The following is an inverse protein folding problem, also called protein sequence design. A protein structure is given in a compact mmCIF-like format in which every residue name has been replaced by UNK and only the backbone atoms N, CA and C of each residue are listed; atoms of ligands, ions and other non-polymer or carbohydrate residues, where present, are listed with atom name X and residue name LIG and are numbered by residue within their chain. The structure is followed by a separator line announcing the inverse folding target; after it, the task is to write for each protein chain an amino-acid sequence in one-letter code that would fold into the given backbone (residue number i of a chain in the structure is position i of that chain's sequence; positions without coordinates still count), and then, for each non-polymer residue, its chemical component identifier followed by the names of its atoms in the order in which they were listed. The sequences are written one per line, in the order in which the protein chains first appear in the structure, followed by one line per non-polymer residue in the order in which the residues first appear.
data_IF_057146900343
#
_entry.id   IF_057146900343
#
_cell.length_a   1.000
_cell.length_b   1.000
_cell.length_c   1.000
_cell.angle_alpha   90.00
_cell.angle_beta   90.00
_cell.angle_gamma   90.00
#
_symmetry.space_group_name_H-M   'P 1'
#
loop_
_entity.id
_entity.type
_entity.pdbx_description
1 polymer ?
#
# COMPACT_ATOMS: atom_id res chain seq x y z
N UNK A 1 -18.05 2.63 -13.15
CA UNK A 1 -18.90 2.05 -12.66
C UNK A 1 -18.93 0.72 -11.92
N UNK A 2 -18.56 -0.08 -13.12
CA UNK A 2 -18.39 -1.65 -12.49
C UNK A 2 -17.88 -1.72 -11.67
N UNK A 3 -16.02 -0.91 -11.52
CA UNK A 3 -14.78 -1.11 -10.72
C UNK A 3 -15.43 -0.85 -9.49
N UNK A 4 -15.84 0.32 -9.43
CA UNK A 4 -16.44 0.85 -7.56
C UNK A 4 -17.39 0.09 -7.22
N UNK A 5 -18.42 -0.77 -7.95
CA UNK A 5 -19.44 -2.08 -7.61
C UNK A 5 -18.55 -3.39 -7.25
N UNK A 6 -17.50 -3.51 -7.66
CA UNK A 6 -16.37 -4.54 -7.37
C UNK A 6 -15.63 -4.23 -6.35
N UNK A 7 -15.50 -3.22 -5.86
CA UNK A 7 -14.27 -2.80 -4.91
C UNK A 7 -15.17 -2.65 -4.01
N UNK A 8 -16.15 -2.09 -3.43
CA UNK A 8 -17.25 -1.89 -2.37
C UNK A 8 -17.99 -3.31 -2.57
N UNK A 9 -18.53 -3.99 -3.18
CA UNK A 9 -19.19 -5.36 -3.32
C UNK A 9 -18.45 -6.01 -2.21
N UNK A 10 -16.88 -6.81 -2.95
CA UNK A 10 -16.09 -7.49 -2.42
C UNK A 10 -15.53 -6.78 -0.70
N UNK A 11 -15.64 -5.29 -0.84
CA UNK A 11 -15.11 -5.20 0.63
C UNK A 11 -16.73 -5.39 2.15
N UNK A 12 -17.36 -5.23 1.48
CA UNK A 12 -19.19 -5.56 2.23
C UNK A 12 -19.01 -6.98 1.94
N UNK A 13 -18.82 -8.04 1.15
CA UNK A 13 -18.84 -9.46 0.67
C UNK A 13 -17.97 -10.07 2.32
N UNK A 14 -16.39 -9.60 2.16
CA UNK A 14 -15.51 -9.91 2.94
C UNK A 14 -15.79 -9.63 4.78
N UNK A 15 -16.45 -8.55 4.82
CA UNK A 15 -16.64 -8.00 6.49
C UNK A 15 -17.74 -8.67 6.88
N UNK A 16 -18.53 -9.35 5.99
CA UNK A 16 -19.52 -10.46 6.29
C UNK A 16 -18.83 -11.44 6.54
N UNK A 17 -17.68 -11.98 5.67
CA UNK A 17 -17.82 -13.41 5.45
C UNK A 17 -16.43 -13.23 6.62
N UNK A 18 -15.81 -12.37 7.13
CA UNK A 18 -15.04 -12.78 7.93
C UNK A 18 -15.26 -12.23 9.57
N UNK A 19 -16.85 -11.55 9.77
CA UNK A 19 -17.75 -11.80 11.08
C UNK A 19 -17.54 -10.58 11.90
N UNK A 20 -16.55 -9.65 10.87
CA UNK A 20 -16.51 -7.99 11.40
C UNK A 20 -15.05 -8.29 12.35
N UNK A 21 -14.32 -9.07 12.30
CA UNK A 21 -13.09 -9.42 12.76
C UNK A 21 -11.78 -8.04 12.82
N UNK A 22 -11.40 -7.76 11.55
CA UNK A 22 -11.25 -6.40 11.55
C UNK A 22 -11.37 -5.27 12.53
N UNK A 23 -12.41 -5.15 12.53
CA UNK A 23 -13.19 -4.36 13.25
C UNK A 23 -13.09 -4.38 14.91
N UNK A 24 -13.45 -5.72 15.04
CA UNK A 24 -12.94 -6.12 16.25
C UNK A 24 -12.16 -6.65 17.57
N UNK A 25 -10.72 -6.30 16.43
CA UNK A 25 -9.44 -6.08 17.20
C UNK A 25 -9.00 -5.22 16.71
N UNK A 26 -9.47 -3.93 16.28
CA UNK A 26 -8.81 -2.63 15.45
C UNK A 26 -8.32 -1.75 17.34
N UNK A 27 -9.03 -1.68 18.25
CA UNK A 27 -8.44 -1.43 19.48
C UNK A 27 -7.14 -2.77 20.43
N UNK A 28 -7.17 -3.80 19.98
CA UNK A 28 -6.19 -4.40 20.47
C UNK A 28 -4.73 -4.20 19.20
N UNK A 29 -4.97 -4.19 17.98
CA UNK A 29 -4.01 -4.16 17.50
C UNK A 29 -3.48 -2.87 17.53
N UNK A 30 -4.17 -1.62 17.48
CA UNK A 30 -3.67 -0.80 17.67
C UNK A 30 -2.70 -0.63 19.14
N UNK A 31 -3.15 -1.08 20.07
CA UNK A 31 -2.49 -1.15 21.36
C UNK A 31 -1.43 -2.08 21.00
N UNK A 32 -1.02 -2.99 20.60
CA UNK A 32 0.12 -3.95 20.56
C UNK A 32 1.31 -2.98 19.08
N UNK A 33 0.64 -1.94 18.43
CA UNK A 33 1.60 -1.50 17.62
C UNK A 33 2.34 -0.17 18.19
N UNK A 34 1.66 -0.06 19.46
CA UNK A 34 2.52 0.75 19.79
C UNK A 34 3.55 0.60 21.18
N UNK A 35 2.98 -0.79 21.09
CA UNK A 35 3.93 -1.90 22.41
C UNK A 35 5.57 -2.23 22.06
N UNK A 36 6.52 -1.57 22.90
CA UNK A 36 7.64 -1.83 22.64
C UNK A 36 8.19 -3.14 22.06
N UNK A 37 7.41 -4.41 21.86
CA UNK A 37 7.64 -5.49 20.87
C UNK A 37 7.43 -5.35 19.41
N UNK A 38 6.42 -4.62 19.03
CA UNK A 38 5.87 -4.25 17.58
C UNK A 38 7.40 -3.70 17.12
N UNK A 39 8.66 -2.64 17.86
CA UNK A 39 9.50 -2.38 17.02
C UNK A 39 10.83 -3.37 17.46
N UNK A 40 10.60 -4.21 17.95
CA UNK A 40 11.81 -5.44 18.09
C UNK A 40 11.14 -6.67 16.74
N UNK A 41 12.28 -6.86 16.46
CA UNK A 41 12.51 -7.90 15.19
C UNK A 41 12.14 -9.82 15.66
N UNK A 42 11.40 -9.80 15.91
CA UNK A 42 10.45 -11.15 16.51
C UNK A 42 9.79 -11.87 15.57
N UNK A 43 10.83 -13.43 14.80
CA UNK A 43 9.94 -14.27 14.31
C UNK A 43 11.12 -14.14 12.33
N UNK A 44 10.52 -14.81 12.03
CA UNK A 44 11.00 -14.80 10.07
C UNK A 44 10.84 -13.87 8.92
N UNK A 45 10.63 -12.82 10.28
CA UNK A 45 10.33 -11.84 8.82
C UNK A 45 11.65 -10.53 8.54
N UNK A 46 11.55 -10.06 7.47
CA UNK A 46 12.69 -9.22 7.11
C UNK A 46 13.22 -7.97 7.91
N UNK A 47 11.95 -7.61 8.45
CA UNK A 47 11.89 -6.04 9.26
C UNK A 47 10.69 -6.03 10.02
N UNK A 48 10.90 -5.01 11.17
CA UNK A 48 9.45 -5.14 12.57
C UNK A 48 8.31 -5.36 11.72
N UNK A 49 7.57 -5.29 12.43
CA UNK A 49 5.22 -5.07 12.58
C UNK A 49 5.97 -3.48 12.45
N UNK A 50 6.37 -2.74 12.98
CA UNK A 50 6.40 -1.36 12.86
C UNK A 50 6.62 -0.94 11.65
N UNK A 51 7.95 -1.35 11.36
CA UNK A 51 8.71 -0.93 9.81
C UNK A 51 7.93 -1.01 8.65
N UNK A 52 6.76 -2.35 8.90
CA UNK A 52 6.26 -2.94 7.88
C UNK A 52 5.00 -2.14 7.90
N UNK A 53 4.41 -1.55 8.91
CA UNK A 53 3.43 -1.13 8.99
C UNK A 53 3.56 0.60 8.50
N UNK A 54 4.81 1.17 8.78
CA UNK A 54 5.16 2.70 8.00
C UNK A 54 5.92 2.47 7.05
N UNK A 55 6.07 1.39 5.98
CA UNK A 55 6.38 1.15 4.87
C UNK A 55 4.87 1.12 4.07
N UNK A 56 3.89 0.10 4.71
CA UNK A 56 2.55 0.00 4.16
C UNK A 56 1.87 1.43 3.88
N UNK A 57 1.80 2.26 5.27
CA UNK A 57 1.53 4.25 4.95
C UNK A 57 2.24 4.56 4.09
N UNK A 58 3.43 4.28 4.23
CA UNK A 58 4.51 4.95 3.13
C UNK A 58 4.19 5.13 1.59
N UNK A 59 3.65 3.76 1.50
CA UNK A 59 3.29 3.42 -0.11
C UNK A 59 1.62 3.81 -0.37
N UNK A 60 0.67 4.22 0.94
CA UNK A 60 -0.81 4.05 0.75
C UNK A 60 -0.73 6.13 0.76
N UNK A 61 0.10 6.49 1.76
CA UNK A 61 -0.03 8.10 1.90
C UNK A 61 0.62 8.49 0.54
N UNK A 62 -0.08 8.76 -0.37
CA UNK A 62 0.68 9.73 -1.62
C UNK A 62 -0.96 11.08 -2.00
N UNK A 63 -0.22 11.49 -2.75
CA UNK A 63 -0.68 12.96 -3.90
C UNK A 63 -2.16 12.61 -3.75
N UNK A 64 -2.59 11.53 -3.96
CA UNK A 64 -4.49 11.06 -4.35
C UNK A 64 -5.21 11.10 -2.85
N UNK A 65 -4.12 11.08 -1.45
CA UNK A 65 -5.23 11.49 -0.43
C UNK A 65 -4.99 12.58 -0.20
N UNK A 66 -4.52 13.88 -1.15
CA UNK A 66 -4.24 15.19 -0.92
C UNK A 66 -5.19 16.03 -1.70
N UNK A 67 -5.46 16.13 -3.40
CA UNK A 67 -5.38 16.29 -4.41
C UNK A 67 -6.34 15.35 -5.28
N UNK A 68 -6.26 14.38 -5.12
CA UNK A 68 -7.39 13.51 -5.25
C UNK A 68 -8.76 13.92 -4.18
N UNK A 69 -8.79 13.99 -2.83
CA UNK A 69 -9.85 14.04 -2.32
C UNK A 69 -10.58 15.44 -2.26
N UNK A 70 -9.36 16.73 -2.67
CA UNK A 70 -9.51 17.95 -2.59
C UNK A 70 -10.57 18.04 -4.18
N UNK A 71 -10.08 17.52 -4.70
CA UNK A 71 -11.11 17.42 -6.32
C UNK A 71 -11.94 16.55 -6.43
N UNK A 72 -12.02 15.42 -5.50
CA UNK A 72 -12.98 14.60 -5.54
C UNK A 72 -14.35 16.04 -4.56
N UNK A 73 -14.09 16.29 -3.90
CA UNK A 73 -14.63 17.41 -2.80
C UNK A 73 -15.55 18.42 -3.88
N UNK A 74 -14.59 19.16 -4.95
CA UNK A 74 -14.85 20.03 -5.32
C UNK A 74 -16.01 19.93 -6.99
N UNK A 75 -15.92 18.44 -7.23
CA UNK A 75 -16.68 17.94 -8.14
C UNK A 75 -18.07 17.44 -7.53
N UNK A 76 -17.89 16.47 -5.98
CA UNK A 76 -18.79 15.54 -5.64
C UNK A 76 -19.66 16.47 -4.93
N UNK A 77 -19.55 17.53 -4.23
CA UNK A 77 -19.19 18.34 -3.05
C UNK A 77 -19.12 17.51 -1.54
N UNK A 78 -19.46 18.13 -0.53
CA UNK A 78 -18.89 17.43 1.08
C UNK A 78 -19.90 15.89 0.77
N UNK A 79 -20.74 15.66 0.16
CA UNK A 79 -21.04 14.15 0.21
C UNK A 79 -20.00 13.07 -0.02
N UNK A 80 -19.33 13.75 -1.25
CA UNK A 80 -18.11 12.91 -1.19
C UNK A 80 -16.87 12.61 -0.15
N UNK A 81 -17.16 13.22 0.71
CA UNK A 81 -16.05 12.72 1.64
C UNK A 81 -16.92 11.08 2.22
N UNK A 82 -18.34 11.62 2.79
CA UNK A 82 -19.15 10.61 3.19
C UNK A 82 -19.02 9.43 2.61
N UNK A 83 -18.84 9.06 0.96
CA UNK A 83 -18.72 7.92 0.40
C UNK A 83 -17.42 7.44 0.66
N UNK A 84 -16.43 8.36 0.55
CA UNK A 84 -15.05 7.83 0.99
C UNK A 84 -15.02 7.21 2.22
N UNK A 85 -15.37 7.86 3.30
CA UNK A 85 -15.27 7.17 4.67
C UNK A 85 -16.18 5.79 4.57
N UNK A 86 -17.46 5.81 4.06
CA UNK A 86 -18.32 4.37 3.73
C UNK A 86 -17.39 3.12 2.91
N UNK A 87 -16.68 3.77 1.96
CA UNK A 87 -16.02 3.00 1.12
C UNK A 87 -14.58 2.49 1.90
N UNK A 88 -14.07 3.12 2.83
CA UNK A 88 -12.52 2.74 3.72
C UNK A 88 -13.17 1.94 4.56
N UNK A 89 -14.16 2.05 5.11
CA UNK A 89 -14.44 1.16 6.09
C UNK A 89 -14.75 -0.32 5.66
N UNK A 90 -15.72 -0.55 4.48
CA UNK A 90 -15.65 -1.66 3.97
C UNK A 90 -13.83 -2.20 3.41
N UNK A 91 -13.17 -1.51 2.57
CA UNK A 91 -11.98 -1.26 2.54
C UNK A 91 -10.83 -1.88 3.95
N UNK A 92 -11.21 -1.55 4.65
CA UNK A 92 -10.27 -2.27 6.06
C UNK A 92 -10.32 -3.71 6.17
N UNK A 93 -11.63 -4.64 5.65
CA UNK A 93 -11.82 -6.02 5.64
C UNK A 93 -11.24 -6.52 4.37
N UNK A 94 -10.98 -5.58 2.98
CA UNK A 94 -10.46 -5.94 1.82
C UNK A 94 -8.87 -6.39 2.09
N UNK A 95 -8.33 -4.99 2.73
CA UNK A 95 -6.83 -4.92 2.97
C UNK A 95 -6.50 -6.13 4.44
N UNK A 96 -7.00 -6.30 5.53
CA UNK A 96 -7.25 -7.46 6.14
C UNK A 96 -7.06 -8.75 5.38
N UNK A 97 -8.14 -9.35 4.52
CA UNK A 97 -7.82 -9.97 3.86
C UNK A 97 -6.79 -10.48 2.96
N UNK A 98 -6.44 -9.56 2.63
CA UNK A 98 -4.83 -9.22 1.52
C UNK A 98 -3.95 -9.67 2.43
N UNK A 99 -3.69 -8.91 3.33
CA UNK A 99 -2.50 -9.18 4.55
C UNK A 99 -2.56 -10.40 5.07
N UNK A 100 -3.28 -11.21 5.24
CA UNK A 100 -3.26 -12.20 5.92
C UNK A 100 -3.09 -13.94 5.04
N UNK A 101 -3.40 -13.43 3.59
CA UNK A 101 -3.33 -14.23 2.36
C UNK A 101 -2.01 -14.34 1.77
N UNK A 102 -1.80 -12.69 2.51
CA UNK A 102 0.03 -12.81 1.59
C UNK A 102 0.81 -13.27 2.63
N UNK A 103 0.43 -12.76 3.98
CA UNK A 103 1.14 -13.72 5.51
C UNK A 103 0.79 -15.30 5.25
N UNK A 104 -0.03 -15.93 4.86
CA UNK A 104 -0.31 -17.33 4.60
C UNK A 104 0.47 -17.99 3.58
N UNK A 105 0.91 -17.43 1.99
CA UNK A 105 1.32 -17.82 1.10
C UNK A 105 2.62 -17.45 0.45
N UNK A 106 3.23 -16.62 1.84
CA UNK A 106 4.73 -16.44 2.14
C UNK A 106 5.37 -17.72 1.34
N UNK A 107 6.29 -17.58 0.75
CA UNK A 107 7.73 -18.20 0.58
C UNK A 107 8.88 -17.41 0.53
N UNK A 108 9.87 -18.79 0.80
CA UNK A 108 11.84 -17.72 0.99
C UNK A 108 12.08 -17.89 -0.20
N UNK A 109 12.67 -16.87 -0.79
CA UNK A 109 13.36 -16.80 -2.24
C UNK A 109 14.80 -17.36 -1.82
N UNK A 110 15.26 -17.92 -3.33
CA UNK A 110 16.96 -18.39 -3.42
C UNK A 110 17.76 -17.50 -2.33
N UNK A 111 18.18 -15.98 -1.73
CA UNK A 111 18.39 -16.00 -1.14
C UNK A 111 18.16 -15.41 -0.03
N UNK A 112 17.51 -16.05 0.59
CA UNK A 112 16.86 -16.54 2.21
C UNK A 112 15.93 -15.37 2.56
N UNK A 113 15.39 -14.24 1.60
CA UNK A 113 14.44 -13.34 1.85
C UNK A 113 13.22 -13.68 1.87
N UNK A 114 11.94 -13.25 2.18
CA UNK A 114 10.60 -13.74 2.32
C UNK A 114 10.16 -12.82 1.35
N UNK A 115 9.19 -13.39 0.41
CA UNK A 115 8.65 -13.62 -0.84
C UNK A 115 7.20 -13.60 -0.20
N UNK A 116 6.12 -12.66 -0.62
CA UNK A 116 4.77 -12.66 -0.34
C UNK A 116 4.12 -11.90 -1.54
N UNK A 117 2.70 -11.59 -0.97
CA UNK A 117 2.09 -10.71 -1.78
C UNK A 117 0.91 -11.60 -2.58
N UNK A 118 -0.10 -10.58 -3.45
CA UNK A 118 -1.05 -10.99 -4.40
C UNK A 118 -0.44 -12.12 -5.40
N UNK A 119 0.39 -11.77 -5.60
CA UNK A 119 0.92 -13.44 -6.91
C UNK A 119 1.26 -14.84 -6.33
N UNK A 120 1.73 -14.40 -5.28
CA UNK A 120 2.14 -15.73 -4.28
C UNK A 120 0.88 -16.42 -4.10
N UNK A 121 0.06 -15.74 -3.62
CA UNK A 121 -1.75 -15.58 -3.40
C UNK A 121 -2.41 -16.70 -4.32
N UNK A 122 -1.97 -16.08 -5.41
CA UNK A 122 -2.65 -16.75 -6.97
C UNK A 122 -1.86 -17.94 -7.02
N UNK A 123 -0.70 -17.87 -7.07
CA UNK A 123 0.21 -18.88 -7.35
C UNK A 123 -0.14 -20.13 -6.52
N UNK A 124 -0.20 -19.77 -5.20
CA UNK A 124 -0.28 -20.99 -4.43
C UNK A 124 -1.71 -21.10 -3.35
N UNK A 125 -2.35 -20.45 -3.62
CA UNK A 125 -3.77 -20.91 -3.08
C UNK A 125 -4.84 -21.19 -4.02
N UNK A 126 -4.68 -20.91 -5.10
CA UNK A 126 -5.60 -21.65 -6.09
C UNK A 126 -5.31 -22.91 -6.20
N UNK A 127 -6.42 -24.11 -6.46
CA UNK A 127 -6.55 -25.42 -6.63
C UNK A 127 -6.19 -25.56 -7.98
N UNK A 128 -6.19 -25.03 -8.88
CA UNK A 128 -5.77 -24.75 -10.30
C UNK A 128 -4.78 -24.31 -10.18
N UNK A 129 -3.14 -25.04 -10.14
CA UNK A 129 -1.66 -24.89 -10.61
C UNK A 129 -1.54 -23.57 -11.49
N UNK A 130 -2.03 -24.17 -13.07
CA UNK A 130 -1.92 -23.22 -14.19
C UNK A 130 -2.78 -22.17 -14.23
N UNK A 131 -3.61 -21.88 -13.63
CA UNK A 131 -4.87 -20.99 -13.70
C UNK A 131 -3.90 -19.95 -12.92
N UNK A 132 -3.41 -20.59 -11.46
CA UNK A 132 -2.91 -19.96 -10.39
C UNK A 132 -1.81 -19.04 -10.98
N UNK A 133 -0.95 -20.03 -11.73
CA UNK A 133 0.57 -19.17 -12.45
C UNK A 133 0.30 -18.40 -13.44
N UNK A 134 -0.70 -18.47 -14.05
CA UNK A 134 -1.09 -17.59 -15.40
C UNK A 134 -2.29 -16.42 -14.53
N UNK A 135 -2.40 -16.41 -14.01
CA UNK A 135 -3.47 -14.99 -12.66
C UNK A 135 -2.30 -14.02 -12.24
N UNK A 136 -1.21 -14.92 -11.73
CA UNK A 136 0.09 -14.23 -10.63
C UNK A 136 0.95 -13.77 -11.98
N UNK A 137 1.09 -14.24 -13.13
CA UNK A 137 2.17 -13.56 -14.01
C UNK A 137 1.27 -12.55 -14.63
N UNK A 138 -0.23 -12.60 -14.78
CA UNK A 138 -0.83 -11.12 -15.42
C UNK A 138 -1.07 -10.37 -14.49
N UNK A 139 -1.29 -10.36 -12.94
CA UNK A 139 -0.87 -9.66 -12.06
C UNK A 139 0.53 -9.13 -11.99
N UNK A 140 1.55 -9.70 -11.98
CA UNK A 140 3.01 -8.86 -12.15
C UNK A 140 2.95 -7.64 -13.20
N UNK A 141 2.31 -8.31 -14.46
CA UNK A 141 2.67 -7.33 -15.69
C UNK A 141 2.07 -6.35 -15.39
N UNK A 142 0.38 -6.57 -15.10
CA UNK A 142 -0.09 -5.01 -14.47
C UNK A 142 0.37 -4.34 -13.71
N UNK A 143 0.95 -4.82 -12.47
CA UNK A 143 1.54 -3.90 -11.53
C UNK A 143 2.67 -3.34 -12.03
N UNK A 144 3.80 -3.95 -12.88
CA UNK A 144 5.00 -3.70 -13.76
C UNK A 144 3.96 -2.42 -14.36
N UNK A 145 2.86 -2.80 -15.55
CA UNK A 145 2.52 -1.48 -15.93
C UNK A 145 2.17 -0.12 -15.23
N UNK A 146 1.13 -0.35 -14.34
CA UNK A 146 1.06 0.62 -13.27
C UNK A 146 1.80 0.95 -12.71
N UNK A 147 2.74 0.87 -12.37
CA UNK A 147 3.74 1.23 -11.35
C UNK A 147 4.33 2.28 -12.39
N UNK A 148 4.88 2.69 -13.44
CA UNK A 148 4.75 3.75 -14.71
C UNK A 148 4.25 4.59 -14.73
N UNK A 149 2.64 4.35 -14.67
CA UNK A 149 1.84 5.48 -14.34
C UNK A 149 1.62 6.08 -12.89
N UNK A 150 0.60 6.06 -12.45
CA UNK A 150 0.40 6.34 -11.12
C UNK A 150 0.98 5.98 -10.20
N UNK A 151 1.85 5.35 -10.21
CA UNK A 151 2.82 5.29 -8.72
C UNK A 151 3.97 5.98 -9.20
N UNK A 152 4.20 6.01 -10.79
CA UNK A 152 5.66 7.87 -10.40
C UNK A 152 5.35 8.91 -10.94
N UNK A 153 4.53 8.89 -12.11
CA UNK A 153 4.32 9.88 -13.11
C UNK A 153 3.72 10.93 -12.28
N UNK A 154 2.81 10.24 -11.75
CA UNK A 154 1.65 11.23 -11.17
C UNK A 154 1.88 11.82 -9.62
N UNK A 155 2.75 11.28 -9.08
CA UNK A 155 3.16 12.06 -7.84
C UNK A 155 4.21 12.38 -7.98
N UNK A 156 5.26 12.17 -9.26
CA UNK A 156 6.58 12.46 -9.31
C UNK A 156 6.37 14.21 -9.96
N UNK A 157 5.15 14.38 -11.06
CA UNK A 157 4.45 15.61 -10.97
C UNK A 157 4.11 17.02 -10.09
N UNK A 158 3.30 16.11 -9.14
CA UNK A 158 2.33 16.45 -8.63
C UNK A 158 3.36 17.50 -7.29
N UNK A 159 4.44 16.41 -6.70
CA UNK A 159 5.62 17.09 -6.10
C UNK A 159 6.10 18.03 -6.90
N UNK A 160 6.78 18.00 -8.11
CA UNK A 160 7.37 18.99 -8.77
C UNK A 160 6.73 20.30 -8.95
N UNK A 161 5.57 20.14 -9.48
CA UNK A 161 5.06 21.33 -9.60
C UNK A 161 4.97 22.12 -8.04
N UNK A 162 4.18 21.13 -6.98
CA UNK A 162 4.00 22.05 -5.67
C UNK A 162 5.60 22.75 -4.99
N UNK A 163 6.43 22.20 -5.19
CA UNK A 163 7.90 23.01 -5.07
C UNK A 163 8.18 24.30 -6.48
N UNK A 164 7.93 24.09 -7.26
CA UNK A 164 8.21 24.93 -8.59
C UNK A 164 7.27 26.24 -8.11
N UNK A 165 5.78 26.02 -7.92
CA UNK A 165 5.29 26.87 -7.82
C UNK A 165 5.15 27.93 -6.31
N UNK A 166 6.02 26.78 -4.99
CA UNK A 166 5.64 27.68 -4.29
C UNK A 166 7.83 28.26 -3.71
N UNK A 167 8.75 27.83 -4.70
CA UNK A 167 9.83 28.27 -4.42
C UNK A 167 10.79 28.81 -5.33
N UNK A 168 9.67 28.88 -6.38
CA UNK A 168 9.93 29.69 -8.25
C UNK A 168 11.13 28.56 -8.75
N UNK A 169 11.64 27.41 -8.10
CA UNK A 169 12.34 26.30 -8.71
C UNK A 169 12.00 26.00 -9.75
N UNK A 170 12.34 25.61 -10.93
CA UNK A 170 13.05 24.99 -11.95
C UNK A 170 12.24 23.55 -11.84
N UNK A 171 11.35 22.75 -12.76
CA UNK A 171 10.13 21.46 -12.07
C UNK A 171 11.93 20.66 -12.72
N UNK A 172 12.67 20.80 -13.75
CA UNK A 172 13.52 19.86 -14.03
C UNK A 172 14.28 19.52 -12.44
N UNK A 173 14.78 20.65 -11.88
CA UNK A 173 15.78 20.51 -10.65
C UNK A 173 15.34 19.95 -9.64
N UNK A 174 13.63 19.83 -9.30
CA UNK A 174 13.11 19.06 -8.26
C UNK A 174 13.18 17.88 -8.56
N UNK A 175 12.76 17.29 -10.13
CA UNK A 175 12.81 16.82 -10.62
C UNK A 175 14.48 15.54 -10.50
N UNK A 176 15.50 16.06 -10.67
CA UNK A 176 16.83 15.49 -10.22
C UNK A 176 16.84 14.81 -9.03
N UNK A 177 16.33 16.39 -7.76
CA UNK A 177 16.33 15.87 -6.77
C UNK A 177 15.98 14.82 -6.10
N UNK A 178 14.89 14.90 -6.41
CA UNK A 178 13.78 13.60 -5.92
C UNK A 178 14.46 12.48 -6.36
N UNK A 179 14.90 12.08 -8.07
CA UNK A 179 15.85 11.30 -8.43
C UNK A 179 16.61 10.14 -7.88
N UNK A 180 17.75 11.44 -7.32
CA UNK A 180 18.83 11.22 -6.57
C UNK A 180 18.27 10.54 -5.30
N UNK A 181 17.16 11.40 -3.89
CA UNK A 181 16.75 11.19 -2.77
C UNK A 181 15.97 9.73 -3.30
N UNK A 182 15.45 9.31 -3.63
CA UNK A 182 14.66 8.16 -3.70
C UNK A 182 15.21 6.79 -4.50
N UNK A 183 16.38 6.97 -5.30
CA UNK A 183 17.29 6.14 -5.79
C UNK A 183 18.47 5.97 -4.85
N UNK A 184 18.54 6.58 -3.73
CA UNK A 184 19.45 6.32 -2.20
C UNK A 184 18.70 5.43 -2.03
N UNK A 185 17.39 5.42 -1.80
CA UNK A 185 16.54 4.96 -0.47
C UNK A 185 16.28 3.32 -1.15
N UNK A 186 16.22 3.33 -2.78
CA UNK A 186 15.26 2.31 -3.45
C UNK A 186 16.58 1.39 -3.50
N UNK A 187 17.41 1.98 -3.97
CA UNK A 187 18.72 0.68 -4.24
C UNK A 187 19.44 0.05 -2.80
N UNK A 188 19.18 0.56 -1.56
CA UNK A 188 18.91 -0.26 -0.29
C UNK A 188 17.93 -1.53 -0.50
N UNK A 189 17.44 -1.66 -1.28
CA UNK A 189 16.15 -2.43 -0.70
C UNK A 189 15.21 -2.38 0.12
N UNK A 190 14.22 -3.44 0.70
CA UNK A 190 13.22 -3.28 1.57
C UNK A 190 14.02 -2.84 2.89
N UNK A 191 15.18 -3.09 3.39
CA UNK A 191 15.30 -2.81 4.90
C UNK A 191 15.81 -0.96 4.89
N UNK A 192 16.24 -1.03 3.63
CA UNK A 192 16.57 0.89 3.32
C UNK A 192 15.04 1.85 3.60
N UNK A 193 14.34 0.95 2.65
CA UNK A 193 13.16 1.90 2.54
C UNK A 193 12.32 1.93 3.86
N UNK A 194 12.28 0.60 5.11
CA UNK A 194 11.58 0.90 6.19
C UNK A 194 12.36 1.08 7.04
N UNK A 195 13.29 1.78 6.78
CA UNK A 195 14.09 2.08 7.84
C UNK A 195 13.78 3.30 7.01
N UNK A 196 13.74 4.45 6.42
CA UNK A 196 13.42 5.42 6.14
C UNK A 196 12.13 5.86 6.22
N UNK A 197 10.79 4.66 5.69
CA UNK A 197 9.63 4.90 6.26
C UNK A 197 9.14 5.35 7.80
N UNK A 198 9.75 4.19 8.59
CA UNK A 198 9.26 4.42 9.80
C UNK A 198 10.46 5.50 10.40
N UNK A 199 10.68 6.70 9.86
CA UNK A 199 11.12 8.21 10.25
C UNK A 199 10.20 8.76 9.84
N UNK A 200 10.27 8.49 8.49
CA UNK A 200 9.30 9.78 7.73
C UNK A 200 8.17 9.81 7.95
N UNK A 201 7.37 8.80 7.69
CA UNK A 201 5.94 8.56 8.05
C UNK A 201 5.46 9.16 9.29
N UNK A 202 5.57 8.90 10.47
CA UNK A 202 5.10 9.27 11.90
C UNK A 202 5.42 10.87 11.81
N UNK A 203 6.35 11.46 11.44
CA UNK A 203 6.90 13.08 11.83
C UNK A 203 5.57 13.89 10.51
#
# INVERSE_FOLDING_TARGET
PVMLLFLVGTGVFLTIRLRFIPWKNLGSSLKKLFSKESRQKDGEGDISPFSALMTALAATVGTGNIVGVATAMVLGGPGALVWMWISAAFGISTKYAECALAGKYRTVNEKGEMCGGPMYTLKYGLKNKKLGSFFAVMFAIFTLMASFGIGNSAQGNSITTAVSSTFNIPKWVVGIALVICVGAVVLGGIKSISKVSSVLVPA
#
